data_IF_302811278907
#
_entry.id   IF_302811278907
#
_cell.length_a   1.000
_cell.length_b   1.000
_cell.length_c   1.000
_cell.angle_alpha   90.00
_cell.angle_beta   90.00
_cell.angle_gamma   90.00
#
_symmetry.space_group_name_H-M   'P 1'
#
loop_
_entity.id
_entity.type
_entity.pdbx_description
1 polymer ?
#
# COMPACT_ATOMS: atom_id res chain seq x y z
N UNK A 1 -4.95 1.24 0.52
CA UNK A 1 -5.27 3.17 0.05
C UNK A 1 -6.92 3.51 -0.09
N UNK A 2 -7.47 4.77 0.43
CA UNK A 2 -8.85 5.01 0.52
C UNK A 2 -8.19 6.55 -0.29
N UNK A 3 -7.99 6.46 -1.49
CA UNK A 3 -7.93 7.46 -2.43
C UNK A 3 -9.22 8.53 -3.17
N UNK A 4 -9.51 9.44 -2.58
CA UNK A 4 -10.65 10.23 -2.83
C UNK A 4 -10.82 11.62 -2.84
N UNK A 5 -11.94 11.87 -4.20
CA UNK A 5 -11.78 13.19 -5.02
C UNK A 5 -12.42 14.06 -3.92
N UNK A 6 -12.28 15.21 -5.14
CA UNK A 6 -13.00 16.54 -4.08
C UNK A 6 -14.68 16.04 -4.02
N UNK A 7 -15.25 15.27 -4.54
CA UNK A 7 -16.42 14.96 -5.10
C UNK A 7 -17.28 13.89 -3.91
N UNK A 8 -15.98 13.41 -3.33
CA UNK A 8 -16.18 12.58 -2.20
C UNK A 8 -16.00 10.94 -2.27
N UNK A 9 -15.76 11.13 -3.87
CA UNK A 9 -15.98 9.48 -4.72
C UNK A 9 -14.34 8.79 -4.22
N UNK A 10 -13.93 7.49 -4.68
CA UNK A 10 -13.39 6.99 -3.74
C UNK A 10 -12.87 5.74 -5.11
N UNK A 11 -11.49 5.99 -5.43
CA UNK A 11 -11.07 5.18 -6.75
C UNK A 11 -11.24 4.25 -6.15
N UNK A 12 -11.72 3.04 -7.28
CA UNK A 12 -12.16 1.41 -7.57
C UNK A 12 -11.33 1.00 -8.45
N UNK A 13 -10.31 -0.32 -8.56
CA UNK A 13 -9.51 -0.72 -9.26
C UNK A 13 -10.44 -2.35 -9.59
N UNK A 14 -10.65 -2.61 -10.53
CA UNK A 14 -10.72 -3.78 -10.80
C UNK A 14 -10.15 -5.03 -10.96
N UNK A 15 -9.52 -5.66 -10.61
CA UNK A 15 -8.67 -6.66 -10.45
C UNK A 15 -8.60 -7.83 -11.44
N UNK A 16 -7.60 -7.77 -11.88
CA UNK A 16 -7.62 -9.21 -12.82
C UNK A 16 -8.63 -10.65 -12.45
N UNK A 17 -9.01 -11.30 -13.36
CA UNK A 17 -9.16 -12.52 -13.34
C UNK A 17 -9.03 -13.51 -12.43
N UNK A 18 -7.48 -13.34 -12.26
CA UNK A 18 -7.01 -14.47 -11.48
C UNK A 18 -6.47 -13.74 -10.04
N UNK A 19 -5.86 -14.48 -9.58
CA UNK A 19 -5.00 -14.08 -8.24
C UNK A 19 -5.55 -13.92 -6.92
N UNK A 20 -5.61 -13.01 -6.10
CA UNK A 20 -6.34 -13.45 -5.17
C UNK A 20 -7.76 -11.73 -5.61
N UNK A 21 -8.96 -11.54 -5.10
CA UNK A 21 -9.79 -10.88 -5.45
C UNK A 21 -10.25 -11.60 -6.86
N UNK A 22 -9.79 -12.34 -7.56
CA UNK A 22 -9.85 -11.96 -8.99
C UNK A 22 -10.98 -12.08 -9.26
N UNK A 23 -10.79 -10.80 -10.76
CA UNK A 23 -12.82 -10.28 -10.98
C UNK A 23 -13.43 -9.46 -10.05
N UNK A 24 -12.32 -9.31 -8.87
CA UNK A 24 -13.43 -8.47 -7.69
C UNK A 24 -12.84 -6.86 -8.15
N UNK A 25 -13.57 -6.07 -7.14
CA UNK A 25 -13.25 -4.26 -7.20
C UNK A 25 -12.42 -4.50 -6.10
N UNK A 26 -11.65 -3.81 -5.72
CA UNK A 26 -11.27 -3.19 -4.91
C UNK A 26 -10.26 -2.16 -4.06
N UNK A 27 -10.19 -1.39 -3.20
CA UNK A 27 -8.90 -0.36 -2.90
C UNK A 27 -7.67 -0.42 -3.47
N UNK A 28 -6.91 0.89 -4.54
CA UNK A 28 -5.86 0.64 -4.64
C UNK A 28 -5.07 0.10 -3.29
N UNK A 29 -3.84 -1.10 -3.78
CA UNK A 29 -3.16 -1.55 -2.20
C UNK A 29 -1.61 -0.89 -2.43
N UNK A 30 -1.20 -0.35 -1.24
CA UNK A 30 0.25 -0.08 -0.98
C UNK A 30 0.88 -1.30 -0.38
N UNK A 31 1.63 -1.68 -1.14
CA UNK A 31 2.81 -2.78 -0.41
C UNK A 31 3.69 -1.72 0.66
N UNK A 32 3.72 -2.41 1.95
CA UNK A 32 4.45 -1.88 2.68
C UNK A 32 5.40 -3.14 3.22
N UNK A 33 6.69 -3.10 2.58
CA UNK A 33 7.67 -3.94 3.20
C UNK A 33 7.64 -4.31 4.79
N UNK A 34 7.46 -5.18 5.45
CA UNK A 34 7.60 -5.70 6.57
C UNK A 34 8.69 -5.12 7.23
N UNK A 35 9.32 -4.29 7.70
CA UNK A 35 10.57 -3.95 8.55
C UNK A 35 10.59 -5.07 9.69
N UNK A 36 11.20 -6.52 9.53
CA UNK A 36 11.54 -7.31 10.47
C UNK A 36 11.89 -6.65 11.55
N UNK A 37 11.06 -6.53 12.43
CA UNK A 37 11.30 -5.93 14.15
C UNK A 37 13.03 -6.65 14.71
N UNK A 38 13.59 -6.02 14.06
CA UNK A 38 14.97 -6.69 15.47
C UNK A 38 14.35 -5.80 16.68
N UNK A 39 13.22 -6.25 17.75
CA UNK A 39 13.36 -5.85 19.08
C UNK A 39 14.55 -6.53 19.81
N UNK A 40 15.25 -5.20 20.32
CA UNK A 40 15.86 -5.23 21.53
C UNK A 40 16.35 -6.79 22.02
N UNK A 41 17.49 -6.97 21.77
CA UNK A 41 17.95 -8.35 22.89
C UNK A 41 18.31 -6.96 23.59
N UNK A 42 17.89 -7.71 25.52
CA UNK A 42 18.63 -7.96 26.66
C UNK A 42 19.31 -6.65 26.78
N UNK A 43 19.16 -5.80 27.47
CA UNK A 43 19.71 -5.30 28.65
C UNK A 43 20.27 -6.37 29.39
N UNK A 44 21.57 -6.81 29.50
CA UNK A 44 22.45 -7.64 30.43
C UNK A 44 23.51 -7.06 30.14
N UNK A 45 24.44 -6.60 30.94
CA UNK A 45 25.95 -6.10 30.96
C UNK A 45 26.64 -7.24 31.28
N UNK A 46 27.95 -7.17 30.45
CA UNK A 46 29.14 -7.09 30.94
C UNK A 46 30.19 -6.88 29.86
N UNK A 47 31.20 -6.21 30.58
CA UNK A 47 32.59 -5.50 29.48
C UNK A 47 33.20 -6.99 28.98
N UNK A 48 33.82 -6.70 27.88
CA UNK A 48 35.40 -6.29 27.69
C UNK A 48 35.90 -5.95 26.66
N UNK A 49 36.93 -5.51 26.38
CA UNK A 49 37.58 -4.24 24.96
C UNK A 49 38.21 -5.71 24.33
N UNK A 50 38.47 -4.85 22.82
CA UNK A 50 39.56 -4.31 22.52
C UNK A 50 39.17 -3.84 20.88
N UNK A 51 40.42 -2.67 20.70
CA UNK A 51 40.17 -1.96 19.39
C UNK A 51 41.07 -2.48 18.55
N UNK A 52 41.50 -1.15 17.36
CA UNK A 52 41.03 -1.15 15.81
C UNK A 52 41.92 -1.66 14.74
N UNK A 53 40.64 -1.92 13.61
CA UNK A 53 41.12 -1.57 12.06
C UNK A 53 40.49 -0.50 11.42
N UNK A 54 41.03 0.14 10.98
CA UNK A 54 40.95 1.36 9.63
C UNK A 54 41.09 0.99 8.56
N UNK A 55 40.32 0.91 7.13
CA UNK A 55 40.61 1.83 5.93
C UNK A 55 39.38 2.07 5.11
N UNK A 56 39.72 3.33 4.33
CA UNK A 56 38.59 4.23 4.11
C UNK A 56 37.98 3.62 2.67
N UNK A 57 36.46 4.27 2.26
CA UNK A 57 36.54 4.50 1.08
C UNK A 57 35.14 5.29 0.91
N UNK A 58 34.89 6.69 0.29
CA UNK A 58 33.52 7.03 -0.17
C UNK A 58 32.76 6.41 -0.89
N UNK A 59 31.51 6.42 -1.01
CA UNK A 59 30.72 6.33 -1.59
C UNK A 59 29.02 6.92 -1.13
N UNK A 60 28.52 7.98 -1.55
CA UNK A 60 27.04 8.00 -1.64
C UNK A 60 26.29 7.68 -0.69
N UNK A 61 25.41 8.19 -0.35
CA UNK A 61 23.88 8.15 0.18
C UNK A 61 23.18 8.19 -0.96
N UNK A 62 21.98 6.61 -1.03
CA UNK A 62 20.94 6.88 -1.48
C UNK A 62 20.93 5.46 -2.16
N UNK A 63 20.60 4.14 -1.32
CA UNK A 63 20.29 2.95 -1.82
C UNK A 63 19.66 2.10 -0.46
N UNK A 64 18.34 2.31 -0.08
CA UNK A 64 17.56 1.98 0.43
C UNK A 64 16.42 0.81 -0.72
N UNK A 65 17.17 0.26 -1.16
CA UNK A 65 16.65 -0.77 -2.05
C UNK A 65 16.73 -1.95 -1.46
N UNK A 66 15.14 -2.07 -0.69
CA UNK A 66 15.59 -3.15 0.04
C UNK A 66 14.65 -4.15 -0.72
N UNK A 67 14.81 -5.50 -1.14
CA UNK A 67 14.54 -6.43 -2.16
C UNK A 67 14.49 -7.63 -1.29
N UNK A 68 13.40 -7.90 -1.50
CA UNK A 68 12.63 -9.58 -0.62
C UNK A 68 11.71 -10.43 -2.23
N UNK A 69 13.13 -11.25 -2.11
CA UNK A 69 12.67 -12.62 -2.54
C UNK A 69 11.30 -12.71 -3.73
N UNK A 70 10.65 -12.09 -4.08
CA UNK A 70 11.03 -12.33 -6.01
C UNK A 70 10.08 -13.24 -6.78
N UNK A 71 9.08 -13.67 -6.44
CA UNK A 71 8.14 -14.46 -7.11
C UNK A 71 6.75 -14.59 -7.29
N UNK A 72 6.97 -14.18 -6.06
CA UNK A 72 4.88 -14.64 -5.67
C UNK A 72 4.34 -12.70 -5.30
N UNK A 73 5.56 -12.25 -5.06
CA UNK A 73 5.45 -10.66 -4.80
C UNK A 73 4.88 -10.17 -5.94
N UNK A 74 5.39 -10.01 -7.01
CA UNK A 74 5.19 -9.47 -8.58
C UNK A 74 4.09 -9.75 -9.27
N UNK A 75 3.53 -10.96 -9.18
CA UNK A 75 2.20 -11.22 -9.72
C UNK A 75 1.12 -10.72 -9.12
N UNK A 76 1.16 -10.29 -7.76
CA UNK A 76 0.03 -10.31 -7.36
C UNK A 76 -0.03 -8.07 -6.77
N UNK A 77 1.16 -7.13 -7.77
CA UNK A 77 1.14 -5.74 -7.75
C UNK A 77 0.77 -6.00 -8.94
N UNK A 78 -0.76 -4.78 -9.52
CA UNK A 78 -0.85 -4.90 -10.57
C UNK A 78 -0.21 -3.94 -11.22
N UNK A 79 -0.62 -3.74 -12.44
CA UNK A 79 -0.35 -1.87 -13.71
C UNK A 79 -0.69 -0.92 -12.84
N UNK A 80 -2.10 -1.22 -12.88
CA UNK A 80 -2.66 -0.17 -12.01
C UNK A 80 -2.00 0.51 -10.32
N UNK A 81 -1.31 -0.82 -9.76
CA UNK A 81 -0.92 0.02 -8.38
C UNK A 81 1.00 -0.03 -8.45
N UNK A 82 1.00 0.02 -9.77
CA UNK A 82 2.76 0.22 -9.84
C UNK A 82 2.21 2.07 -10.48
N UNK A 83 1.51 1.75 -11.53
CA UNK A 83 1.63 3.51 -11.59
C UNK A 83 0.52 4.27 -10.57
N UNK A 84 0.35 4.02 -9.48
CA UNK A 84 -0.31 4.88 -8.38
C UNK A 84 1.01 5.30 -7.51
N UNK A 85 1.45 4.20 -7.26
CA UNK A 85 2.84 4.44 -6.56
C UNK A 85 3.73 5.21 -7.01
N UNK A 86 3.99 5.20 -8.48
CA UNK A 86 5.00 6.12 -9.08
C UNK A 86 4.24 7.42 -9.22
N UNK A 87 3.03 7.77 -9.00
CA UNK A 87 2.64 8.99 -9.57
C UNK A 87 2.23 9.64 -8.26
N UNK A 88 2.27 8.74 -6.82
CA UNK A 88 2.41 9.36 -5.40
C UNK A 88 3.48 9.74 -5.43
N UNK A 89 4.88 9.01 -5.31
CA UNK A 89 6.23 9.31 -5.33
C UNK A 89 6.36 10.94 -6.43
N UNK A 90 6.17 10.84 -7.48
CA UNK A 90 6.39 11.93 -8.56
C UNK A 90 5.85 13.41 -8.07
N UNK A 91 4.52 13.35 -7.16
CA UNK A 91 4.08 14.48 -6.86
C UNK A 91 4.46 14.47 -4.60
N UNK A 92 5.16 13.59 -4.92
CA UNK A 92 5.29 14.25 -3.17
C UNK A 92 4.41 13.45 -2.19
N UNK A 93 3.15 13.11 -2.46
CA UNK A 93 2.25 12.74 -1.80
C UNK A 93 2.36 11.87 -1.14
N UNK A 94 1.82 11.48 0.50
CA UNK A 94 1.93 11.09 1.27
C UNK A 94 0.59 11.15 2.01
N UNK A 95 -0.11 9.32 2.21
CA UNK A 95 -1.09 8.75 2.97
C UNK A 95 -1.08 8.96 3.82
N UNK A 96 -2.16 9.61 4.77
CA UNK A 96 -2.30 9.58 5.88
C UNK A 96 -3.05 8.27 6.96
N UNK A 97 -2.72 7.90 7.92
CA UNK A 97 -3.63 6.76 8.91
C UNK A 97 -4.71 7.26 8.17
N UNK A 98 -6.03 6.33 8.35
CA UNK A 98 -7.45 6.22 8.48
C UNK A 98 -7.83 6.21 9.95
N UNK A 99 -6.56 5.92 11.09
CA UNK A 99 -7.32 5.40 12.27
C UNK A 99 -7.43 6.93 13.26
N UNK A 100 -8.56 6.81 13.34
CA UNK A 100 -9.18 7.84 14.03
C UNK A 100 -8.67 8.07 15.76
N UNK A 101 -7.88 7.24 16.00
CA UNK A 101 -7.22 7.17 17.45
C UNK A 101 -5.58 6.75 17.15
N UNK A 102 -4.97 7.05 18.26
CA UNK A 102 -3.71 7.39 18.41
C UNK A 102 -3.38 5.82 19.16
N UNK A 103 -3.79 4.87 19.20
CA UNK A 103 -3.61 3.44 19.40
C UNK A 103 -4.49 2.13 18.51
N UNK A 104 -5.20 2.46 17.60
CA UNK A 104 -5.73 1.64 16.89
C UNK A 104 -5.34 1.88 15.09
N UNK A 105 -4.14 2.12 15.15
CA UNK A 105 -3.56 1.90 13.83
C UNK A 105 -3.32 -0.13 13.73
N UNK A 106 -4.28 -0.74 14.27
CA UNK A 106 -3.85 -2.33 13.96
C UNK A 106 -3.96 -2.75 12.99
N UNK A 107 -3.30 -3.48 11.53
CA UNK A 107 -4.16 -3.71 10.67
C UNK A 107 -5.21 -4.60 10.52
N UNK A 108 -5.95 -4.77 9.66
CA UNK A 108 -7.28 -5.67 9.61
C UNK A 108 -6.74 -7.18 8.83
N UNK A 109 -6.86 -8.11 9.74
CA UNK A 109 -6.58 -9.45 9.51
C UNK A 109 -7.59 -9.83 8.43
N UNK A 110 -6.99 -10.50 7.42
CA UNK A 110 -8.12 -11.28 6.87
C UNK A 110 -7.28 -12.62 6.41
N UNK A 111 -8.13 -13.49 6.50
CA UNK A 111 -7.66 -14.73 6.54
C UNK A 111 -8.58 -15.72 5.67
N UNK A 112 -7.29 -15.98 4.70
CA UNK A 112 -8.05 -17.11 3.69
C UNK A 112 -6.72 -18.47 3.81
N UNK A 113 -7.77 -19.69 3.46
CA UNK A 113 -6.99 -21.26 3.59
C UNK A 113 -5.83 -21.28 3.77
N UNK A 114 -4.50 -20.71 2.96
CA UNK A 114 -3.44 -20.46 3.34
C UNK A 114 -2.81 -19.34 3.31
N UNK A 115 -3.60 -18.19 3.80
CA UNK A 115 -2.57 -17.30 4.51
C UNK A 115 -3.18 -15.91 5.05
N UNK A 116 -2.61 -15.30 5.75
CA UNK A 116 -3.48 -13.84 6.51
C UNK A 116 -2.77 -12.74 5.63
N UNK A 117 -3.56 -12.14 5.40
CA UNK A 117 -3.32 -10.21 5.25
C UNK A 117 -3.32 -9.39 6.67
N UNK A 118 -2.94 -8.87 6.08
CA UNK A 118 -2.97 -7.56 7.11
C UNK A 118 -3.39 -6.12 6.45
N UNK A 119 -4.53 -6.12 6.53
CA UNK A 119 -4.40 -4.79 5.73
C UNK A 119 -4.16 -2.95 6.82
N UNK A 120 -3.34 -2.39 6.40
CA UNK A 120 -3.53 -1.29 7.24
C UNK A 120 -4.15 0.00 6.15
N UNK A 121 -5.46 0.43 7.01
CA UNK A 121 -6.19 1.56 6.04
C UNK A 121 -5.12 2.79 5.98
N UNK A 122 -5.21 3.63 4.72
CA UNK A 122 -5.06 4.33 4.60
C UNK A 122 -5.37 5.52 3.95
N UNK A 123 -5.61 6.58 3.82
CA UNK A 123 -6.44 7.73 3.09
C UNK A 123 -5.71 8.81 2.18
N UNK A 124 -5.98 9.30 1.29
CA UNK A 124 -4.96 10.46 0.50
C UNK A 124 -6.33 10.83 -0.51
N UNK A 125 -6.17 12.92 0.08
CA UNK A 125 -7.47 13.60 -0.75
C UNK A 125 -6.65 13.86 -1.73
N UNK A 126 -7.28 13.75 -2.89
CA UNK A 126 -6.80 14.60 -4.46
C UNK A 126 -7.71 15.20 -5.05
N UNK A 127 -6.98 16.39 -5.58
CA UNK A 127 -7.51 17.97 -6.07
C UNK A 127 -8.04 17.37 -7.76
N UNK A 128 -8.59 18.31 -8.25
CA UNK A 128 -9.19 18.23 -9.58
C UNK A 128 -8.09 17.75 -10.84
N UNK A 129 -7.41 18.77 -10.42
CA UNK A 129 -5.85 18.65 -11.30
C UNK A 129 -5.25 17.10 -10.96
N UNK A 130 -5.11 16.66 -10.21
CA UNK A 130 -4.43 15.38 -9.27
C UNK A 130 -5.42 14.29 -10.14
N UNK A 131 -6.56 14.45 -9.74
CA UNK A 131 -7.66 13.76 -10.38
C UNK A 131 -7.67 12.88 -11.75
N UNK A 132 -7.40 13.95 -12.69
CA UNK A 132 -7.14 13.99 -14.21
C UNK A 132 -5.89 13.55 -14.58
N UNK A 133 -4.78 14.02 -13.85
CA UNK A 133 -3.12 12.90 -14.30
C UNK A 133 -3.66 11.65 -13.99
N UNK A 134 -4.53 11.18 -12.93
CA UNK A 134 -4.03 10.09 -12.23
C UNK A 134 -5.20 8.81 -13.67
N UNK A 135 -6.48 9.86 -13.91
CA UNK A 135 -7.18 9.35 -14.99
C UNK A 135 -6.64 9.06 -15.89
N UNK A 136 -5.47 9.88 -16.40
CA UNK A 136 -4.86 9.71 -18.10
C UNK A 136 -4.19 8.87 -17.77
N UNK A 137 -2.87 8.22 -16.25
CA UNK A 137 -2.09 7.32 -16.53
C UNK A 137 -2.97 6.08 -16.46
N UNK A 138 -4.06 5.75 -15.39
CA UNK A 138 -4.71 4.59 -15.59
C UNK A 138 -5.30 4.16 -16.78
N UNK A 139 -6.11 5.21 -17.44
CA UNK A 139 -6.77 5.23 -19.17
C UNK A 139 -5.42 4.59 -19.96
N UNK A 140 -4.26 5.56 -19.99
CA UNK A 140 -3.60 5.01 -20.87
C UNK A 140 -2.61 3.63 -20.72
N UNK A 141 -2.83 3.20 -19.22
CA UNK A 141 -2.59 1.52 -19.33
C UNK A 141 -3.67 0.77 -19.45
N UNK A 142 -4.98 0.73 -19.87
CA UNK A 142 -6.09 0.30 -20.35
C UNK A 142 -6.52 -0.35 -19.04
N UNK A 143 -6.73 0.41 -17.86
CA UNK A 143 -7.16 0.03 -16.52
C UNK A 143 -8.41 0.17 -16.12
N UNK A 144 -9.29 -1.28 -16.03
CA UNK A 144 -10.58 -0.72 -15.57
C UNK A 144 -10.67 0.17 -14.27
N UNK A 145 -11.02 1.17 -13.99
CA UNK A 145 -11.24 2.11 -13.21
C UNK A 145 -12.76 2.75 -12.76
N UNK A 146 -13.40 3.03 -11.46
CA UNK A 146 -14.18 4.13 -11.17
C UNK A 146 -13.78 4.65 -10.11
N UNK A 147 -14.72 6.08 -10.18
CA UNK A 147 -14.75 6.71 -9.06
C UNK A 147 -16.23 6.61 -8.69
N UNK A 148 -15.84 6.17 -7.28
CA UNK A 148 -17.90 6.04 -6.68
C UNK A 148 -17.80 6.35 -5.10
N UNK A 149 -19.03 6.87 -4.62
CA UNK A 149 -19.11 7.18 -3.49
C UNK A 149 -18.94 5.44 -2.67
N UNK A 150 -19.04 5.48 -1.75
CA UNK A 150 -18.85 4.07 -0.86
C UNK A 150 -20.13 3.40 -0.81
N UNK A 151 -21.27 4.45 -0.67
CA UNK A 151 -22.50 3.79 -0.89
C UNK A 151 -23.03 2.88 -2.34
N UNK A 152 -22.52 3.60 -3.31
CA UNK A 152 -22.89 3.57 -4.39
C UNK A 152 -21.76 2.25 -4.65
N UNK A 153 -20.54 2.07 -4.47
CA UNK A 153 -19.71 0.88 -4.51
C UNK A 153 -19.73 0.03 -3.69
N UNK A 154 -20.34 -0.46 -2.49
CA UNK A 154 -21.07 -1.27 -1.91
C UNK A 154 -22.95 -2.04 -2.68
N UNK A 155 -23.15 -1.02 -3.27
CA UNK A 155 -24.35 -1.43 -3.87
C UNK A 155 -24.22 -2.28 -5.36
N UNK A 156 -23.24 -1.49 -6.04
CA UNK A 156 -23.03 -1.78 -7.48
C UNK A 156 -21.77 -2.66 -8.02
N UNK A 157 -21.06 -2.51 -6.76
CA UNK A 157 -19.72 -3.41 -7.38
C UNK A 157 -19.66 -4.74 -6.42
N UNK A 158 -18.90 -5.85 -6.99
CA UNK A 158 -18.30 -6.99 -6.35
C UNK A 158 -17.09 -7.00 -5.26
N UNK A 159 -17.33 -6.43 -4.45
CA UNK A 159 -16.14 -6.15 -3.53
C UNK A 159 -16.10 -7.26 -2.55
N UNK A 160 -14.65 -7.32 -2.22
CA UNK A 160 -14.61 -8.76 -1.30
C UNK A 160 -14.36 -8.33 0.14
N UNK A 161 -14.80 -8.88 1.12
CA UNK A 161 -15.25 -8.60 2.37
C UNK A 161 -14.07 -8.08 3.22
N UNK A 162 -13.10 -8.40 3.05
CA UNK A 162 -11.86 -7.09 3.27
C UNK A 162 -11.87 -5.48 3.18
N UNK A 163 -12.42 -5.00 1.58
CA UNK A 163 -12.53 -4.12 1.11
C UNK A 163 -14.09 -3.15 2.62
N UNK A 164 -15.24 -4.23 2.42
CA UNK A 164 -16.39 -3.29 3.38
C UNK A 164 -16.09 -3.08 4.73
N UNK A 165 -14.90 -4.08 5.27
CA UNK A 165 -14.34 -4.12 6.65
C UNK A 165 -13.32 -3.13 6.63
N UNK A 166 -12.72 -2.55 5.66
CA UNK A 166 -11.55 -0.97 5.69
C UNK A 166 -12.56 0.38 5.62
N UNK A 167 -14.05 0.06 4.87
CA UNK A 167 -15.02 1.19 5.14
C UNK A 167 -16.13 1.30 6.39
N UNK A 168 -16.41 0.19 7.42
CA UNK A 168 -17.25 0.11 8.97
C UNK A 168 -15.98 1.09 9.87
#
# INVERSE_FOLDING_TARGET
MLIENIDCEILWLQRPDNGIWGGLWSLPLQFVEKIDGKANSKITGKNTAKKPVTSDDKSSSLASGVRSNEKVYETEFTTAEQIINEWLIKNELVTESVSNTLLDDAPIKHSLTHFHWYLTPRKLTVDAAQTIELNEKLAAAEIDFKWLTEQTAQDSLGLPRAMIKILE
#
